data_IF_183694169853
#
_entry.id   IF_183694169853
#
_cell.length_a   1.000
_cell.length_b   1.000
_cell.length_c   1.000
_cell.angle_alpha   90.00
_cell.angle_beta   90.00
_cell.angle_gamma   90.00
#
_symmetry.space_group_name_H-M   'P 1'
#
loop_
_entity.id
_entity.type
_entity.pdbx_description
1 polymer ?
#
# COMPACT_ATOMS: atom_id res chain seq x y z
N UNK A 1 -19.32 -15.82 -7.41
CA UNK A 1 -18.59 -15.70 -6.24
C UNK A 1 -19.02 -16.53 -5.27
N UNK A 2 -17.46 -16.76 -4.87
CA UNK A 2 -17.53 -17.88 -3.14
C UNK A 2 -18.21 -17.38 -1.99
N UNK A 3 -18.81 -17.58 -1.20
CA UNK A 3 -19.35 -17.56 0.01
C UNK A 3 -18.01 -17.75 0.49
N UNK A 4 -17.53 -15.90 0.46
CA UNK A 4 -15.99 -15.66 1.64
C UNK A 4 -16.30 -15.85 2.63
N UNK A 5 -15.92 -16.59 3.31
CA UNK A 5 -15.74 -17.12 5.27
C UNK A 5 -15.51 -15.70 5.79
N UNK A 6 -16.67 -14.99 6.38
CA UNK A 6 -16.35 -13.25 6.70
C UNK A 6 -15.70 -13.51 7.93
N UNK A 7 -15.78 -14.23 8.84
CA UNK A 7 -14.52 -14.38 9.98
C UNK A 7 -13.27 -14.72 9.56
N UNK A 8 -13.11 -15.21 8.32
CA UNK A 8 -11.22 -15.42 7.94
C UNK A 8 -10.74 -14.42 7.29
N UNK A 9 -11.87 -13.72 6.46
CA UNK A 9 -11.51 -12.42 5.97
C UNK A 9 -11.22 -11.48 6.89
N UNK A 10 -11.95 -11.22 7.87
CA UNK A 10 -11.67 -10.49 9.13
C UNK A 10 -10.27 -10.44 9.52
N UNK A 11 -10.06 -11.74 9.93
CA UNK A 11 -8.75 -12.06 10.39
C UNK A 11 -7.62 -11.97 9.63
N UNK A 12 -7.72 -12.29 8.25
CA UNK A 12 -6.61 -12.28 7.38
C UNK A 12 -5.97 -10.23 7.01
N UNK A 13 -7.43 -10.00 7.07
CA UNK A 13 -7.13 -8.16 7.30
C UNK A 13 -6.60 -7.57 7.85
N UNK A 14 -6.73 -8.11 9.55
CA UNK A 14 -6.76 -7.78 10.50
C UNK A 14 -4.78 -8.44 10.67
N UNK A 15 -4.03 -9.46 9.79
CA UNK A 15 -3.01 -9.91 9.68
C UNK A 15 -1.97 -8.89 9.12
N UNK A 16 -2.67 -8.66 7.75
CA UNK A 16 -2.34 -7.96 6.43
C UNK A 16 -2.32 -6.30 7.43
N UNK A 17 -3.06 -5.48 7.99
CA UNK A 17 -2.96 -4.36 8.04
C UNK A 17 -2.59 -4.23 9.52
N UNK A 18 -2.55 -5.40 10.31
CA UNK A 18 -1.91 -5.75 11.85
C UNK A 18 -2.77 -4.54 12.59
N UNK A 19 -3.40 -3.95 12.00
CA UNK A 19 -4.13 -3.28 13.28
C UNK A 19 -5.50 -2.59 11.80
N UNK A 20 -6.79 -2.32 12.99
CA UNK A 20 -8.29 -1.52 12.01
C UNK A 20 -9.34 -0.72 13.05
N UNK A 21 -9.66 -0.24 12.70
CA UNK A 21 -11.27 -0.21 13.69
C UNK A 21 -12.34 -0.81 13.09
N UNK A 22 -12.93 -0.83 13.80
CA UNK A 22 -14.56 -1.68 13.50
C UNK A 22 -15.41 -1.47 12.07
N UNK A 23 -15.22 -0.03 11.82
CA UNK A 23 -15.62 0.96 10.70
C UNK A 23 -14.73 0.66 9.30
N UNK A 24 -13.24 0.35 9.72
CA UNK A 24 -12.38 -0.17 8.54
C UNK A 24 -12.81 -1.48 8.35
N UNK A 25 -12.63 -2.51 9.10
CA UNK A 25 -12.80 -3.68 9.07
C UNK A 25 -14.45 -3.93 8.16
N UNK A 26 -15.56 -3.02 8.63
CA UNK A 26 -16.73 -3.19 7.79
C UNK A 26 -16.39 -2.95 6.26
N UNK A 27 -16.53 -1.80 5.95
CA UNK A 27 -15.88 -1.53 4.33
C UNK A 27 -14.88 -2.26 4.19
N UNK A 28 -14.00 -3.30 4.58
CA UNK A 28 -12.89 -4.14 3.97
C UNK A 28 -14.43 -4.70 3.42
N UNK A 29 -14.83 -6.00 4.15
CA UNK A 29 -14.85 -6.96 4.25
C UNK A 29 -16.84 -7.48 3.18
N UNK A 30 -17.04 -5.68 3.50
CA UNK A 30 -18.38 -5.43 3.11
C UNK A 30 -19.69 -6.23 2.98
N UNK A 31 -20.10 -7.00 4.64
CA UNK A 31 -20.45 -7.95 5.04
C UNK A 31 -22.22 -7.91 5.39
N UNK A 32 -22.83 -6.39 5.62
CA UNK A 32 -23.65 -6.19 5.53
C UNK A 32 -23.88 -4.45 5.66
N UNK A 33 -25.05 -4.16 5.07
CA UNK A 33 -25.77 -2.57 5.20
C UNK A 33 -25.51 -2.11 7.14
N UNK A 34 -25.49 -3.05 7.64
CA UNK A 34 -24.92 -2.22 9.03
C UNK A 34 -24.29 -2.48 9.57
N UNK A 35 -23.26 -1.92 10.15
CA UNK A 35 -22.02 -1.70 10.65
C UNK A 35 -22.07 -2.74 12.15
N UNK A 36 -23.76 -2.76 12.84
CA UNK A 36 -23.85 -4.00 13.81
C UNK A 36 -23.49 -4.83 13.60
N UNK A 37 -23.09 -6.02 12.76
CA UNK A 37 -22.78 -7.17 12.30
C UNK A 37 -21.62 -7.42 12.77
N UNK A 38 -20.98 -6.25 11.87
CA UNK A 38 -19.36 -6.56 12.30
C UNK A 38 -18.32 -6.30 13.01
N UNK A 39 -19.59 -5.15 14.74
CA UNK A 39 -19.32 -5.18 15.80
C UNK A 39 -19.66 -6.92 16.26
N UNK A 40 -20.60 -7.39 16.40
CA UNK A 40 -20.99 -9.03 17.04
C UNK A 40 -20.08 -9.60 16.48
N UNK A 41 -19.18 -9.76 15.33
CA UNK A 41 -18.58 -10.64 15.33
C UNK A 41 -17.35 -10.43 15.61
N UNK A 42 -16.77 -8.79 15.58
CA UNK A 42 -15.28 -9.26 16.51
C UNK A 42 -15.61 -9.34 17.89
N UNK A 43 -16.95 -9.14 18.41
CA UNK A 43 -16.86 -9.82 19.99
C UNK A 43 -16.77 -11.16 19.96
N UNK A 44 -17.41 -11.91 19.03
CA UNK A 44 -17.46 -13.30 19.05
C UNK A 44 -16.23 -14.10 18.94
N UNK A 45 -15.19 -13.38 17.80
CA UNK A 45 -14.12 -13.34 17.69
C UNK A 45 -12.87 -13.20 18.89
N UNK A 46 -13.29 -11.93 19.13
CA UNK A 46 -12.96 -11.44 21.08
C UNK A 46 -12.87 -13.04 22.02
N UNK A 47 -14.27 -13.07 22.08
CA UNK A 47 -14.55 -14.27 22.93
C UNK A 47 -13.93 -15.89 22.71
N UNK A 48 -13.39 -15.89 21.18
CA UNK A 48 -12.79 -16.75 21.12
C UNK A 48 -11.37 -16.68 21.03
N UNK A 49 -10.75 -15.44 21.58
CA UNK A 49 -9.62 -15.10 22.05
C UNK A 49 -8.58 -14.81 20.72
N UNK A 50 -9.26 -15.04 19.77
CA UNK A 50 -8.61 -14.41 18.46
C UNK A 50 -8.07 -13.23 18.12
N UNK A 51 -8.57 -12.21 18.61
CA UNK A 51 -8.51 -10.54 18.62
C UNK A 51 -8.47 -10.08 19.59
N UNK A 52 -8.07 -8.76 20.13
CA UNK A 52 -8.09 -7.80 20.99
C UNK A 52 -8.07 -6.74 20.60
N UNK A 53 -9.00 -5.51 21.40
CA UNK A 53 -9.34 -4.22 20.90
C UNK A 53 -8.64 -3.30 22.00
N UNK A 54 -8.07 -2.57 21.61
CA UNK A 54 -7.08 -1.05 22.19
C UNK A 54 -8.17 -0.17 21.74
N UNK A 55 -8.11 1.04 22.71
CA UNK A 55 -8.44 2.12 22.71
C UNK A 55 -7.33 3.46 22.42
N UNK A 56 -7.15 3.78 21.17
CA UNK A 56 -6.15 5.11 21.17
C UNK A 56 -6.86 5.92 21.95
N UNK A 57 -5.50 7.04 22.76
CA UNK A 57 -5.96 8.02 23.24
C UNK A 57 -6.58 9.60 21.88
N UNK A 58 -7.56 10.03 22.51
CA UNK A 58 -8.14 11.23 21.88
C UNK A 58 -9.66 11.33 22.47
N UNK A 59 -10.18 12.37 21.16
CA UNK A 59 -11.89 12.39 21.29
C UNK A 59 -11.99 11.83 20.90
N UNK A 60 -13.06 10.60 21.15
CA UNK A 60 -14.40 9.50 20.49
C UNK A 60 -13.57 8.40 20.64
N UNK A 61 -12.27 8.14 21.51
CA UNK A 61 -12.05 6.60 21.98
C UNK A 61 -11.85 5.66 20.62
N UNK A 62 -11.64 5.97 19.82
CA UNK A 62 -11.01 5.01 19.00
C UNK A 62 -10.74 3.58 19.11
N UNK A 63 -12.04 2.55 18.91
CA UNK A 63 -11.77 1.19 19.39
C UNK A 63 -10.40 0.85 17.99
N UNK A 64 -9.55 0.19 18.23
CA UNK A 64 -8.60 -0.56 17.33
C UNK A 64 -9.18 -2.23 18.00
N UNK A 65 -8.73 -3.14 16.81
CA UNK A 65 -8.85 -4.27 16.47
C UNK A 65 -7.76 -4.73 16.05
N UNK A 66 -6.90 -5.60 16.84
CA UNK A 66 -5.65 -6.78 16.47
C UNK A 66 -5.74 -7.78 16.63
N UNK A 67 -4.99 -8.85 15.91
CA UNK A 67 -5.01 -10.30 16.21
C UNK A 67 -4.33 -10.41 17.94
N UNK A 68 -4.53 -11.16 18.52
CA UNK A 68 -3.85 -11.89 19.39
C UNK A 68 -2.81 -12.96 19.13
N UNK A 69 -2.02 -13.71 19.81
CA UNK A 69 -1.03 -14.49 19.59
C UNK A 69 -1.45 -15.98 18.80
N UNK A 70 -2.73 -16.06 19.59
CA UNK A 70 -3.29 -17.28 18.68
C UNK A 70 -4.02 -17.22 17.30
N UNK A 71 -4.67 -15.82 17.30
CA UNK A 71 -5.29 -15.47 16.14
C UNK A 71 -4.20 -15.15 15.09
N UNK A 72 -3.03 -14.93 15.32
CA UNK A 72 -1.73 -14.57 14.30
C UNK A 72 -1.20 -16.27 13.91
N UNK A 73 -1.31 -17.05 14.91
CA UNK A 73 -0.65 -18.17 15.02
C UNK A 73 -1.87 -19.28 13.74
N UNK A 74 -3.20 -19.08 13.94
CA UNK A 74 -4.36 -19.18 13.01
C UNK A 74 -3.88 -18.41 11.66
N UNK A 75 -3.50 -17.40 11.86
CA UNK A 75 -3.64 -16.44 10.16
C UNK A 75 -2.63 -17.41 9.31
N UNK A 76 -1.10 -17.53 10.02
CA UNK A 76 -0.32 -18.27 9.62
C UNK A 76 -0.77 -19.48 8.63
N UNK A 77 -1.54 -20.12 8.75
CA UNK A 77 -1.90 -21.85 8.02
C UNK A 77 -2.94 -20.73 6.77
N UNK A 78 -2.83 -19.79 6.56
CA UNK A 78 -3.85 -18.89 5.42
C UNK A 78 -2.88 -18.43 4.16
N UNK A 79 -3.55 -18.99 2.84
CA UNK A 79 -2.65 -19.08 1.68
C UNK A 79 -2.11 -17.79 1.40
N UNK A 80 -2.81 -16.73 1.81
CA UNK A 80 -2.82 -15.30 1.42
C UNK A 80 -2.03 -14.35 2.37
N UNK A 81 -1.75 -14.60 3.44
CA UNK A 81 -0.70 -14.37 4.51
C UNK A 81 0.95 -15.30 4.33
N UNK A 82 0.79 -16.46 3.72
CA UNK A 82 1.91 -17.25 3.74
C UNK A 82 3.12 -16.60 3.74
N UNK A 83 4.14 -16.71 4.35
CA UNK A 83 5.55 -16.17 4.21
C UNK A 83 5.86 -14.54 5.31
N UNK A 84 4.72 -13.99 5.56
CA UNK A 84 4.79 -13.16 5.56
C UNK A 84 4.94 -13.33 7.53
N UNK A 85 5.65 -12.04 7.56
CA UNK A 85 6.01 -12.05 9.54
C UNK A 85 4.76 -11.04 9.75
N UNK A 86 4.49 -11.28 11.17
CA UNK A 86 3.44 -10.66 12.13
C UNK A 86 4.09 -10.12 13.32
N UNK A 87 5.03 -9.20 13.48
CA UNK A 87 5.01 -8.86 14.76
C UNK A 87 4.40 -8.01 15.48
N UNK A 88 3.75 -8.76 16.78
CA UNK A 88 2.54 -8.06 17.45
C UNK A 88 3.14 -7.07 18.25
N UNK A 89 2.21 -5.93 18.16
CA UNK A 89 2.57 -4.73 18.06
C UNK A 89 1.74 -4.26 19.52
N UNK A 90 2.87 -3.76 20.63
CA UNK A 90 2.09 -3.32 22.27
C UNK A 90 2.47 -2.26 22.44
N UNK A 91 1.55 -1.69 23.15
CA UNK A 91 1.69 -0.62 23.66
C UNK A 91 2.31 0.74 23.25
N UNK A 92 3.25 1.72 23.33
CA UNK A 92 3.68 2.94 22.73
C UNK A 92 3.97 2.42 20.98
N UNK A 93 5.02 1.32 20.78
CA UNK A 93 4.91 1.50 19.56
C UNK A 93 3.57 1.26 18.38
N UNK A 94 2.51 0.50 19.23
CA UNK A 94 1.26 1.01 18.50
C UNK A 94 0.58 1.95 18.60
N UNK A 95 0.77 3.16 19.55
CA UNK A 95 0.40 4.53 19.57
C UNK A 95 0.96 5.16 18.66
N UNK A 96 1.97 5.00 18.07
CA UNK A 96 3.10 5.66 17.33
C UNK A 96 2.57 5.53 16.06
N UNK A 97 2.79 3.96 15.43
CA UNK A 97 2.45 3.37 13.85
C UNK A 97 1.11 3.34 13.85
N UNK A 98 -0.50 3.63 14.35
CA UNK A 98 -1.73 3.26 14.52
C UNK A 98 -1.41 4.75 13.53
N UNK A 99 -1.94 6.29 13.62
CA UNK A 99 -2.02 7.29 12.77
C UNK A 99 -1.58 6.85 11.61
N UNK A 100 -0.17 6.38 10.54
CA UNK A 100 0.07 6.40 9.79
C UNK A 100 -0.89 4.48 8.91
N UNK A 101 -0.75 3.74 9.99
CA UNK A 101 -1.14 2.20 9.48
C UNK A 101 -2.47 2.93 9.00
N UNK A 102 -3.61 3.50 9.66
CA UNK A 102 -4.85 4.07 9.11
C UNK A 102 -5.12 4.66 8.44
N UNK A 103 -4.15 5.24 8.02
CA UNK A 103 -4.38 6.37 6.63
C UNK A 103 -3.76 5.52 5.53
N UNK A 104 -3.03 4.55 6.09
CA UNK A 104 -2.45 3.62 4.52
C UNK A 104 -3.83 2.60 4.51
N UNK A 105 -4.69 2.36 5.25
CA UNK A 105 -5.79 1.46 5.57
C UNK A 105 -6.81 2.54 4.52
N UNK A 106 -6.77 4.01 5.10
CA UNK A 106 -8.04 4.70 4.24
C UNK A 106 -7.66 4.62 3.17
N UNK A 107 -6.30 4.50 2.62
CA UNK A 107 -6.54 4.63 1.08
C UNK A 107 -6.35 3.44 0.21
N UNK A 108 -5.98 2.45 0.71
CA UNK A 108 -6.89 1.25 0.43
C UNK A 108 -8.18 1.10 0.42
N UNK A 109 -8.63 1.50 0.98
CA UNK A 109 -10.29 1.44 1.08
C UNK A 109 -11.29 2.61 -0.14
N UNK A 110 -10.27 3.73 -0.31
CA UNK A 110 -11.05 4.55 -1.15
C UNK A 110 -10.84 3.85 -2.28
N UNK A 111 -9.56 3.00 -2.90
CA UNK A 111 -9.44 1.60 -3.82
C UNK A 111 -10.91 1.00 -4.22
N UNK A 112 -11.34 0.50 -2.89
CA UNK A 112 -11.22 -0.85 -2.58
C UNK A 112 -12.96 -0.31 -2.86
N UNK A 113 -13.73 0.62 -2.15
CA UNK A 113 -14.94 1.37 -2.55
C UNK A 113 -15.02 1.66 -3.84
N UNK A 114 -14.19 2.39 -5.21
CA UNK A 114 -14.44 2.47 -6.33
C UNK A 114 -14.18 1.47 -7.32
N UNK A 115 -13.76 0.91 -7.03
CA UNK A 115 -13.44 -0.86 -7.68
C UNK A 115 -15.06 -1.50 -7.41
N UNK A 116 -15.58 -1.46 -6.46
CA UNK A 116 -16.69 -1.96 -6.04
C UNK A 116 -18.21 -1.30 -6.68
N UNK A 117 -17.83 -0.24 -7.06
CA UNK A 117 -18.46 0.57 -7.85
C UNK A 117 -18.64 0.54 -9.45
N UNK A 118 -17.11 0.70 -9.86
CA UNK A 118 -17.32 0.60 -10.93
C UNK A 118 -17.19 -1.38 -11.35
N UNK A 119 -17.19 -2.06 -10.44
CA UNK A 119 -16.88 -3.85 -10.92
C UNK A 119 -15.78 -4.19 -11.18
N UNK A 120 -14.53 -3.48 -10.62
CA UNK A 120 -13.42 -4.07 -11.32
C UNK A 120 -13.00 -4.98 -10.06
N UNK A 121 -11.85 -5.56 -10.54
CA UNK A 121 -11.59 -7.23 -9.74
C UNK A 121 -10.88 -6.00 -8.59
N UNK A 122 -10.84 -5.80 -7.64
CA UNK A 122 -9.54 -5.54 -6.92
C UNK A 122 -10.89 -5.99 -5.46
N UNK A 123 -10.26 -6.91 -4.19
CA UNK A 123 -10.37 -7.29 -2.95
C UNK A 123 -9.76 -6.73 -2.24
N UNK A 124 -10.15 -6.99 -0.65
CA UNK A 124 -9.46 -6.61 0.55
C UNK A 124 -8.21 -7.36 0.98
N UNK A 125 -7.59 -8.26 -0.07
CA UNK A 125 -6.67 -9.01 0.02
C UNK A 125 -5.14 -8.60 -1.17
N UNK A 126 -6.00 -8.09 -1.84
CA UNK A 126 -5.40 -7.35 -3.45
C UNK A 126 -4.30 -6.18 -2.84
N UNK A 127 -4.22 -5.99 -1.45
CA UNK A 127 -3.15 -4.59 -0.94
C UNK A 127 -2.24 -5.19 0.08
N UNK A 128 -0.68 -5.34 -0.26
CA UNK A 128 -0.07 -5.79 0.49
C UNK A 128 1.13 -5.04 1.26
N UNK A 129 0.49 -4.51 2.58
CA UNK A 129 0.93 -3.45 2.82
C UNK A 129 2.81 -3.84 3.12
N UNK A 130 3.95 -2.84 3.74
CA UNK A 130 4.84 -2.81 4.22
C UNK A 130 5.73 -3.59 2.84
N UNK A 131 5.85 -3.65 1.52
CA UNK A 131 6.83 -4.81 0.53
C UNK A 131 7.67 -4.33 0.80
N UNK A 132 9.01 -5.25 1.34
CA UNK A 132 10.36 -5.05 1.23
C UNK A 132 10.80 -5.12 0.24
N UNK A 133 12.00 -4.47 -0.50
CA UNK A 133 12.81 -4.97 -1.79
C UNK A 133 14.79 -4.64 -1.42
N UNK A 134 15.41 -5.52 -1.61
CA UNK A 134 16.61 -5.21 -1.53
C UNK A 134 17.24 -4.26 -2.26
N UNK A 135 18.39 -3.51 -2.34
CA UNK A 135 18.76 -2.52 -3.36
C UNK A 135 20.41 -2.41 -3.43
N UNK A 136 20.80 -3.30 -2.48
CA UNK A 136 22.32 -3.72 -2.17
C UNK A 136 21.75 -5.37 -1.44
N UNK A 137 23.64 -6.25 -1.29
CA UNK A 137 23.59 -6.91 -0.27
C UNK A 137 23.71 -6.91 0.90
N UNK A 138 23.54 -5.66 1.08
CA UNK A 138 23.89 -4.85 2.77
C UNK A 138 21.60 -5.14 2.93
N UNK A 139 21.43 -5.70 4.02
CA UNK A 139 20.14 -5.64 4.51
C UNK A 139 19.55 -4.17 4.96
N UNK A 140 20.16 -3.78 5.23
CA UNK A 140 19.65 -1.97 5.85
C UNK A 140 19.40 -1.32 4.26
N UNK A 141 20.22 -1.91 3.11
CA UNK A 141 19.66 -0.89 1.68
C UNK A 141 18.40 -1.38 1.17
N UNK A 142 17.23 -0.84 1.84
CA UNK A 142 16.21 -1.28 1.06
C UNK A 142 15.00 -0.20 0.60
N UNK A 143 14.51 -0.42 -0.38
CA UNK A 143 13.15 0.18 -0.58
C UNK A 143 11.85 -0.64 -0.27
N UNK A 144 11.29 -0.24 0.88
CA UNK A 144 9.77 0.08 1.68
C UNK A 144 8.87 0.48 1.38
N UNK A 145 7.60 -0.08 0.40
CA UNK A 145 6.25 0.43 -0.04
C UNK A 145 5.92 -0.15 1.45
N UNK A 146 5.55 1.77 1.39
CA UNK A 146 4.06 1.12 2.61
C UNK A 146 3.25 0.22 1.72
N UNK A 147 2.24 0.03 0.83
CA UNK A 147 1.60 -1.42 -0.15
C UNK A 147 2.34 -1.60 -1.29
N UNK A 148 2.13 -2.85 -1.67
CA UNK A 148 1.83 -3.04 -3.13
C UNK A 148 -0.08 -3.10 -3.46
N UNK A 149 -0.59 -2.50 -4.24
CA UNK A 149 -1.71 -2.84 -4.79
C UNK A 149 -1.80 -3.67 -5.91
N UNK A 150 -2.54 -4.78 -5.73
CA UNK A 150 -2.93 -5.33 -7.36
C UNK A 150 -4.29 -5.15 -7.69
N UNK A 151 -4.61 -4.69 -8.61
CA UNK A 151 -5.50 -4.17 -9.30
C UNK A 151 -5.83 -4.75 -10.98
N UNK A 152 -7.13 -5.20 -11.26
CA UNK A 152 -7.56 -5.60 -12.45
C UNK A 152 -8.67 -4.44 -12.85
N UNK A 153 -8.53 -3.59 -13.84
CA UNK A 153 -9.48 -2.96 -14.46
C UNK A 153 -10.26 -3.65 -15.36
N UNK A 154 -11.76 -4.06 -15.27
CA UNK A 154 -12.17 -4.59 -16.85
C UNK A 154 -12.92 -3.46 -17.39
N UNK A 155 -12.50 -3.89 -18.10
CA UNK A 155 -12.99 -2.73 -19.98
C UNK A 155 -14.70 -3.63 -20.22
N UNK A 156 -14.50 -2.46 -21.69
CA UNK A 156 -15.24 -3.22 -22.26
C UNK A 156 -15.52 -4.48 -22.58
N UNK A 157 -16.62 -5.29 -23.05
CA UNK A 157 -16.22 -6.76 -23.89
C UNK A 157 -15.42 -7.49 -23.38
N UNK A 158 -15.43 -7.19 -22.04
CA UNK A 158 -14.71 -8.36 -21.45
C UNK A 158 -12.91 -7.89 -21.15
N UNK A 159 -12.31 -6.94 -21.59
CA UNK A 159 -10.51 -6.36 -21.30
C UNK A 159 -10.58 -6.76 -19.76
N UNK A 160 -9.59 -7.20 -19.69
CA UNK A 160 -9.05 -6.84 -18.52
C UNK A 160 -7.34 -6.41 -18.62
N UNK A 161 -7.29 -5.19 -17.58
CA UNK A 161 -6.27 -4.39 -17.07
C UNK A 161 -5.40 -4.70 -15.79
N UNK A 162 -4.34 -5.91 -15.99
CA UNK A 162 -3.61 -5.70 -14.64
C UNK A 162 -2.98 -4.95 -14.51
N UNK A 163 -3.09 -4.16 -13.09
CA UNK A 163 -2.01 -3.08 -12.68
C UNK A 163 -1.33 -3.23 -11.42
N UNK A 164 -0.28 -2.38 -11.51
CA UNK A 164 0.28 -2.87 -10.03
C UNK A 164 0.67 -1.31 -9.70
N UNK A 165 0.83 -1.30 -8.06
CA UNK A 165 1.63 0.31 -7.91
C UNK A 165 2.04 -0.19 -6.25
N UNK A 166 3.03 0.67 -6.08
CA UNK A 166 3.66 0.95 -5.23
C UNK A 166 3.18 2.10 -4.27
N UNK A 167 2.80 1.89 -3.18
CA UNK A 167 1.94 3.04 -2.86
C UNK A 167 2.53 3.51 -1.54
N UNK A 168 2.84 4.93 -1.27
CA UNK A 168 3.43 5.46 -0.22
C UNK A 168 2.71 6.76 0.08
N UNK A 169 2.80 6.50 1.86
CA UNK A 169 1.50 7.32 2.54
C UNK A 169 2.09 8.65 3.31
N UNK A 170 2.53 9.79 2.69
CA UNK A 170 3.02 10.43 3.77
C UNK A 170 1.65 11.33 4.73
N UNK A 171 2.11 11.50 5.90
CA UNK A 171 1.27 12.29 6.62
C UNK A 171 2.10 13.87 6.81
N UNK A 172 2.26 14.40 5.98
CA UNK A 172 3.65 15.45 6.22
C UNK A 172 4.38 15.39 7.38
N UNK A 173 4.60 14.26 7.83
CA UNK A 173 5.63 14.35 9.48
C UNK A 173 7.00 14.60 8.60
N UNK A 174 6.94 14.05 7.65
CA UNK A 174 9.01 13.79 7.02
C UNK A 174 9.25 15.04 6.56
N UNK A 175 10.35 15.21 6.60
CA UNK A 175 11.10 16.33 5.75
C UNK A 175 10.77 16.02 4.17
N UNK A 176 10.81 16.97 3.22
CA UNK A 176 10.92 17.23 1.62
C UNK A 176 11.91 16.06 1.50
N UNK A 177 12.80 16.11 1.85
CA UNK A 177 14.10 15.33 2.02
C UNK A 177 14.06 13.58 2.25
N UNK A 178 13.40 13.27 2.70
CA UNK A 178 13.23 12.35 3.04
C UNK A 178 12.46 11.60 1.92
N UNK A 179 11.16 12.33 1.95
CA UNK A 179 10.03 11.86 0.68
C UNK A 179 11.20 11.93 -0.81
N UNK A 180 12.10 12.38 -1.32
CA UNK A 180 13.19 12.60 -2.24
C UNK A 180 13.90 10.94 -2.23
N UNK A 181 14.56 11.00 -0.85
CA UNK A 181 14.95 9.92 -0.24
C UNK A 181 14.08 8.31 -0.76
N UNK A 182 12.55 8.25 -0.91
CA UNK A 182 11.96 7.44 -0.92
C UNK A 182 11.92 7.36 -2.87
N UNK A 183 11.75 8.44 -3.22
CA UNK A 183 11.67 8.42 -4.75
C UNK A 183 12.86 7.99 -5.51
N UNK A 184 13.85 8.30 -4.67
CA UNK A 184 15.62 7.70 -5.27
C UNK A 184 15.81 6.45 -5.25
N UNK A 185 15.22 5.80 -3.57
CA UNK A 185 15.40 4.96 -3.57
C UNK A 185 14.44 3.75 -4.65
N UNK A 186 13.41 4.06 -5.18
CA UNK A 186 12.97 3.52 -6.12
C UNK A 186 13.21 3.47 -7.54
N UNK A 187 14.16 4.63 -8.10
CA UNK A 187 14.92 4.79 -8.77
C UNK A 187 16.26 3.75 -9.09
N UNK A 188 16.72 3.36 -8.05
CA UNK A 188 17.79 2.50 -7.50
C UNK A 188 17.37 1.33 -7.41
N UNK A 189 15.99 0.93 -7.24
CA UNK A 189 15.19 0.04 -7.61
C UNK A 189 15.00 -0.89 -8.79
N UNK A 190 14.50 -0.27 -10.01
CA UNK A 190 14.64 0.11 -11.25
C UNK A 190 16.17 -0.48 -11.70
N UNK A 191 17.13 -0.22 -11.47
CA UNK A 191 18.47 -0.46 -12.29
C UNK A 191 19.07 -1.62 -10.75
N UNK A 192 18.97 -1.36 -10.06
CA UNK A 192 19.12 -2.87 -9.19
C UNK A 192 19.13 -4.31 -10.09
N UNK A 193 20.62 -4.51 -9.90
CA UNK A 193 20.77 -5.92 -10.51
C UNK A 193 21.98 -7.00 -9.80
N UNK A 194 21.63 -7.74 -8.71
CA UNK A 194 22.89 -8.39 -7.96
C UNK A 194 23.82 -8.92 -8.39
N UNK A 195 25.09 -8.48 -8.23
CA UNK A 195 26.17 -9.16 -8.84
C UNK A 195 26.02 -10.50 -8.60
N UNK A 196 26.60 -11.39 -9.38
CA UNK A 196 26.59 -13.12 -9.45
C UNK A 196 27.73 -13.11 -8.42
N UNK A 197 27.95 -14.75 -7.42
CA UNK A 197 28.76 -14.52 -6.77
C UNK A 197 28.78 -15.92 -7.08
N UNK A 198 30.35 -16.21 -7.02
CA UNK A 198 30.90 -17.75 -7.34
C UNK A 198 31.18 -18.22 -8.43
N UNK A 199 30.39 -20.01 -8.46
CA UNK A 199 30.68 -20.24 -10.02
C UNK A 199 29.77 -19.65 -11.00
N UNK A 200 28.71 -19.20 -10.88
CA UNK A 200 28.02 -18.35 -11.45
C UNK A 200 28.70 -16.99 -12.33
N UNK A 201 29.56 -16.27 -11.28
CA UNK A 201 30.76 -15.12 -11.58
C UNK A 201 31.02 -15.56 -13.35
N UNK A 202 32.01 -17.05 -12.65
CA UNK A 202 32.59 -17.88 -14.29
C UNK A 202 32.09 -17.89 -15.58
N UNK A 203 30.11 -18.06 -15.32
CA UNK A 203 29.14 -18.79 -16.23
C UNK A 203 29.10 -17.49 -16.81
N UNK A 204 29.07 -16.39 -16.68
CA UNK A 204 28.73 -14.87 -17.21
C UNK A 204 29.74 -14.05 -17.75
N UNK A 205 30.20 -15.18 -19.29
CA UNK A 205 30.07 -13.72 -20.15
C UNK A 205 28.85 -12.97 -21.03
N UNK A 206 28.90 -11.31 -20.66
CA UNK A 206 27.62 -10.90 -21.76
C UNK A 206 26.64 -10.37 -21.37
N UNK A 207 25.79 -11.87 -20.65
CA UNK A 207 24.53 -11.71 -20.54
C UNK A 207 23.88 -10.24 -19.39
N UNK A 208 23.28 -9.45 -20.24
CA UNK A 208 22.92 -8.50 -19.61
C UNK A 208 22.55 -8.58 -17.79
N UNK A 209 22.51 -8.23 -16.84
CA UNK A 209 21.97 -8.27 -15.68
C UNK A 209 20.68 -7.91 -15.42
N UNK A 210 19.84 -9.07 -15.51
CA UNK A 210 18.69 -8.75 -14.89
C UNK A 210 18.34 -8.33 -13.44
N UNK A 211 17.52 -6.71 -13.79
CA UNK A 211 17.00 -6.09 -12.36
C UNK A 211 16.47 -6.86 -11.45
N UNK A 212 16.40 -7.19 -10.07
CA UNK A 212 15.60 -7.70 -9.37
C UNK A 212 14.35 -8.12 -9.32
N UNK A 213 13.67 -6.20 -10.03
CA UNK A 213 12.13 -6.63 -9.74
C UNK A 213 11.79 -7.09 -10.91
N UNK A 214 12.52 -7.32 -12.25
CA UNK A 214 11.54 -8.77 -12.68
C UNK A 214 11.57 -9.91 -12.53
N UNK A 215 11.98 -10.31 -11.46
CA UNK A 215 11.56 -11.01 -10.87
C UNK A 215 10.31 -11.51 -10.28
N UNK A 216 9.93 -10.41 -9.69
CA UNK A 216 8.54 -9.96 -8.85
C UNK A 216 7.57 -9.90 -9.70
N UNK A 217 7.63 -8.65 -11.17
CA UNK A 217 6.79 -7.90 -11.69
C UNK A 217 7.40 -8.36 -12.62
N UNK A 218 6.48 -8.66 -13.69
CA UNK A 218 6.28 -8.45 -15.43
C UNK A 218 6.27 -7.02 -15.95
N UNK A 219 6.10 -6.19 -14.78
CA UNK A 219 5.91 -4.93 -15.16
C UNK A 219 6.31 -3.89 -14.06
N UNK A 220 6.92 -3.44 -13.96
CA UNK A 220 7.68 -2.37 -12.83
C UNK A 220 6.29 -1.78 -12.17
N UNK A 221 5.59 -1.36 -10.69
CA UNK A 221 4.60 -1.62 -10.34
C UNK A 221 4.76 0.23 -10.67
N UNK A 222 3.53 0.93 -10.67
CA UNK A 222 3.58 2.28 -10.82
C UNK A 222 3.77 2.77 -9.24
N UNK A 223 4.38 4.11 -9.28
CA UNK A 223 4.54 4.72 -7.98
C UNK A 223 3.57 6.15 -7.41
N UNK A 224 2.65 5.73 -6.61
CA UNK A 224 1.56 6.61 -6.06
C UNK A 224 2.05 6.66 -4.36
N UNK A 225 2.19 8.38 -4.39
CA UNK A 225 2.14 9.34 -3.32
C UNK A 225 1.04 9.61 -2.91
N UNK A 226 0.10 9.53 -2.16
CA UNK A 226 -0.73 9.93 -0.51
C UNK A 226 -0.12 10.85 0.32
N UNK A 227 -0.75 11.51 -0.01
CA UNK A 227 -0.36 12.53 1.16
C UNK A 227 -1.56 13.64 1.88
N UNK A 228 -1.53 13.47 3.33
CA UNK A 228 -2.54 13.19 4.21
C UNK A 228 -1.67 14.04 5.27
N UNK A 229 -3.14 14.55 6.50
CA UNK A 229 -2.70 15.30 7.61
C UNK A 229 -1.76 16.31 8.24
N UNK A 230 -1.71 17.33 6.59
CA UNK A 230 -1.81 18.54 6.99
C UNK A 230 -2.78 19.64 6.03
N UNK A 231 -2.46 20.56 6.08
CA UNK A 231 -3.70 21.59 5.49
C UNK A 231 -2.96 21.63 3.81
N UNK A 232 -4.51 21.48 3.20
CA UNK A 232 -3.94 21.67 1.36
C UNK A 232 -3.03 22.28 0.75
N UNK A 233 -2.45 23.39 1.53
CA UNK A 233 -1.63 24.11 1.10
C UNK A 233 -0.11 23.40 1.71
N UNK A 234 -0.11 22.99 2.59
CA UNK A 234 1.26 22.31 2.64
C UNK A 234 1.76 21.20 1.79
N UNK A 235 0.37 20.27 1.49
CA UNK A 235 0.42 18.75 1.46
C UNK A 235 0.22 19.34 -0.36
N UNK A 236 -0.20 20.37 -1.00
CA UNK A 236 -0.11 20.54 -2.83
C UNK A 236 1.56 21.36 -2.75
N UNK A 237 1.95 22.15 -1.53
CA UNK A 237 3.39 22.37 -1.41
C UNK A 237 4.47 21.14 -1.60
N UNK A 238 4.16 19.84 -1.07
CA UNK A 238 4.58 18.46 -0.77
C UNK A 238 4.63 17.93 -2.63
N UNK A 239 3.89 18.02 -2.88
CA UNK A 239 3.31 17.27 -4.53
C UNK A 239 4.23 18.82 -5.39
N UNK A 240 4.44 19.38 -5.37
CA UNK A 240 5.78 20.56 -5.74
C UNK A 240 7.16 20.15 -5.62
N UNK A 241 7.15 19.72 -4.28
CA UNK A 241 8.73 19.50 -4.21
C UNK A 241 8.66 18.01 -4.81
N UNK A 242 7.79 17.19 -4.70
CA UNK A 242 8.23 15.47 -5.50
C UNK A 242 8.28 15.96 -7.08
N UNK A 243 7.89 16.60 -7.78
CA UNK A 243 7.68 17.51 -8.82
C UNK A 243 9.18 17.91 -9.19
N UNK A 244 9.41 18.75 -8.48
CA UNK A 244 10.96 19.29 -8.83
C UNK A 244 12.22 18.08 -8.39
N UNK A 245 11.57 17.45 -7.59
CA UNK A 245 13.02 16.30 -7.49
C UNK A 245 12.99 15.22 -8.53
N UNK A 246 11.62 14.94 -9.38
CA UNK A 246 11.53 13.97 -9.92
C UNK A 246 12.38 14.81 -11.50
N UNK A 247 12.50 15.89 -11.36
CA UNK A 247 13.38 16.76 -12.71
C UNK A 247 14.34 16.39 -12.49
N UNK A 248 14.94 16.86 -10.92
CA UNK A 248 16.42 17.57 -10.42
C UNK A 248 17.50 16.35 -10.46
N UNK A 249 16.65 15.12 -9.88
CA UNK A 249 17.83 13.75 -9.42
C UNK A 249 17.81 13.04 -10.65
N UNK A 250 18.93 13.16 -10.72
CA UNK A 250 19.25 11.74 -12.28
C UNK A 250 18.54 10.39 -12.26
N UNK A 251 17.90 9.51 -10.93
CA UNK A 251 17.78 7.97 -10.81
C UNK A 251 15.85 8.76 -10.31
N UNK A 252 15.67 9.79 -10.32
CA UNK A 252 14.14 10.12 -10.21
C UNK A 252 13.86 10.75 -11.41
N UNK A 253 14.43 11.22 -12.23
CA UNK A 253 14.37 11.70 -13.54
C UNK A 253 14.24 10.27 -14.78
N UNK A 254 15.27 9.09 -14.49
CA UNK A 254 15.25 8.01 -15.36
C UNK A 254 14.11 7.27 -14.77
N UNK A 255 13.38 7.12 -13.17
CA UNK A 255 12.44 6.20 -12.81
C UNK A 255 11.50 7.43 -13.70
N UNK A 256 10.76 7.99 -13.60
CA UNK A 256 10.07 8.93 -14.20
C UNK A 256 9.36 9.25 -15.75
N UNK A 257 10.73 8.59 -16.67
CA UNK A 257 10.78 8.25 -18.03
C UNK A 257 10.36 6.88 -18.19
N UNK A 258 9.79 6.11 -17.45
CA UNK A 258 9.63 4.53 -17.77
C UNK A 258 8.52 3.56 -16.95
N UNK A 259 8.20 4.94 -15.76
CA UNK A 259 7.38 4.26 -14.37
C UNK A 259 6.74 5.58 -14.34
N UNK A 260 4.99 5.40 -14.10
CA UNK A 260 4.34 6.30 -14.29
C UNK A 260 4.18 6.91 -12.34
N UNK A 261 4.46 8.14 -12.37
CA UNK A 261 4.91 8.25 -10.99
C UNK A 261 3.62 9.54 -10.74
N UNK A 262 2.88 9.84 -9.54
CA UNK A 262 1.80 10.66 -9.02
C UNK A 262 1.81 10.48 -7.92
N UNK A 263 1.07 11.72 -7.30
CA UNK A 263 0.92 12.40 -6.22
C UNK A 263 -0.36 12.51 -5.93
N UNK A 264 -1.20 12.36 -4.83
CA UNK A 264 -2.72 12.48 -4.50
C UNK A 264 -2.82 13.10 -3.49
N UNK A 265 -4.14 13.70 -2.82
CA UNK A 265 -4.09 14.26 -1.29
C UNK A 265 -4.95 13.00 -0.87
N UNK A 266 -5.07 12.51 0.06
CA UNK A 266 -5.98 11.32 0.36
C UNK A 266 -7.45 11.85 0.44
N UNK A 267 -7.80 12.69 1.16
CA UNK A 267 -8.81 13.40 1.01
C UNK A 267 -9.57 13.16 -0.01
N UNK A 268 -8.91 14.03 -1.12
CA UNK A 268 -9.65 14.15 -2.54
C UNK A 268 -9.69 12.69 -3.29
N UNK A 269 -9.22 11.42 -2.56
CA UNK A 269 -9.15 10.19 -3.19
C UNK A 269 -10.62 9.59 -2.54
N UNK A 270 -10.42 10.31 -0.86
CA UNK A 270 -12.17 9.25 -0.30
C UNK A 270 -13.20 10.31 -0.94
N UNK A 271 -13.07 11.57 -1.31
CA UNK A 271 -14.02 12.37 -2.09
C UNK A 271 -14.65 11.98 -3.32
N UNK A 272 -13.82 12.25 -4.03
CA UNK A 272 -13.98 11.55 -5.98
C UNK A 272 -13.66 10.43 -6.08
N UNK A 273 -12.96 9.19 -5.58
CA UNK A 273 -12.35 8.56 -6.37
C UNK A 273 -10.92 8.48 -6.60
N UNK A 274 -10.29 7.33 -6.80
CA UNK A 274 -9.15 7.48 -7.49
C UNK A 274 -8.41 7.33 -8.52
N UNK A 275 -10.19 7.23 -9.34
CA UNK A 275 -10.19 7.67 -11.05
C UNK A 275 -10.26 8.89 -11.44
N UNK A 276 -10.65 10.00 -10.45
CA UNK A 276 -11.43 11.03 -10.77
C UNK A 276 -9.82 11.55 -11.24
N UNK A 277 -9.82 12.90 -11.52
CA UNK A 277 -8.76 13.45 -11.90
C UNK A 277 -7.94 14.33 -10.23
N UNK A 278 -7.81 13.60 -9.46
CA UNK A 278 -7.19 14.24 -8.34
C UNK A 278 -5.40 13.91 -8.30
N UNK A 279 -5.04 12.94 -9.26
CA UNK A 279 -3.62 12.54 -9.26
C UNK A 279 -2.90 13.17 -10.18
N UNK A 280 -1.82 14.15 -9.44
CA UNK A 280 -1.06 15.16 -10.25
C UNK A 280 0.63 14.13 -11.02
N UNK A 281 0.57 14.05 -11.87
CA UNK A 281 2.13 13.95 -12.58
C UNK A 281 3.12 14.18 -11.97
N UNK A 282 4.19 13.47 -11.86
CA UNK A 282 5.59 14.26 -11.11
C UNK A 282 6.57 14.57 -11.74
N UNK A 283 5.80 13.98 -13.34
CA UNK A 283 6.94 14.23 -14.43
C UNK A 283 5.81 14.09 -16.05
N UNK A 284 6.60 14.52 -16.91
CA UNK A 284 6.47 14.77 -17.98
C UNK A 284 5.55 15.54 -18.58
N UNK A 285 5.84 16.08 -19.91
CA UNK A 285 5.11 17.82 -20.66
C UNK A 285 3.68 17.76 -19.77
N UNK A 286 2.99 17.03 -19.67
CA UNK A 286 1.39 17.52 -19.44
C UNK A 286 1.29 16.99 -17.76
N UNK A 287 1.25 17.92 -16.94
CA UNK A 287 1.28 17.63 -15.43
C UNK A 287 -0.37 17.67 -14.75
N UNK A 288 -1.35 17.80 -16.10
CA UNK A 288 -2.63 18.05 -15.86
C UNK A 288 -3.09 16.83 -14.96
N UNK A 289 -3.67 17.12 -13.66
CA UNK A 289 -4.46 16.00 -12.94
C UNK A 289 -4.97 15.08 -13.92
N UNK A 290 -5.18 13.53 -13.65
CA UNK A 290 -5.71 12.62 -14.31
C UNK A 290 -6.23 11.32 -13.17
N UNK A 291 -7.02 10.45 -13.59
CA UNK A 291 -6.88 9.40 -13.02
C UNK A 291 -5.47 8.42 -12.49
N UNK A 292 -5.69 7.37 -11.67
CA UNK A 292 -4.42 6.78 -11.14
C UNK A 292 -3.80 5.59 -12.49
N UNK A 293 -4.45 5.79 -12.86
CA UNK A 293 -4.60 4.28 -13.74
C UNK A 293 -3.91 5.35 -15.63
N UNK A 294 -4.17 6.14 -15.97
CA UNK A 294 -4.03 6.87 -16.52
C UNK A 294 -2.67 7.90 -16.38
N UNK A 295 -1.92 7.91 -15.61
CA UNK A 295 -0.37 8.52 -15.00
C UNK A 295 0.17 8.16 -16.31
#
# INVERSE_FOLDING_TARGET
MTDIDVPYTVLACLYLHRMATTAHLHHLVGIARQQAATRRLLRELAADELVISVNLPGPGRTKLWLLTAAGRDLCQAMPEVRGREYPLVQGTHLRRRAPHSLDVLRTHLAFLAEARQRGDEYGPLDWEPEVYHRLSDQRADAVIADALMRYTINGPSGSRRQLRAFVEVDRATMSSERLASKLMAYGRFLDYAPLPVGAARRRQTTAAQVPVWQRSYPVYPRVLFVLTGASRTVMERRVADLQAMAVANPLAARLAQVVPLGAAILEDLQEQGPSAPVWTPLAGDDLTRRGWSEL
#
